data_IF_343942101266
#
_entry.id   IF_343942101266
#
_cell.length_a   1.000
_cell.length_b   1.000
_cell.length_c   1.000
_cell.angle_alpha   90.00
_cell.angle_beta   90.00
_cell.angle_gamma   90.00
#
_symmetry.space_group_name_H-M   'P 1'
#
loop_
_entity.id
_entity.type
_entity.pdbx_description
1 polymer ?
#
# COMPACT_ATOMS: atom_id res chain seq x y z
N UNK A 1 33.61 0.53 -18.20
CA UNK A 1 31.98 0.94 -17.57
C UNK A 1 30.85 -0.30 -17.03
N UNK A 2 31.12 -1.10 -16.89
CA UNK A 2 29.93 -2.14 -16.35
C UNK A 2 29.88 -2.17 -15.06
N UNK A 3 31.12 -1.75 -14.58
CA UNK A 3 31.29 -2.00 -12.76
C UNK A 3 29.91 -1.31 -12.16
N UNK A 4 29.56 -0.32 -12.67
CA UNK A 4 29.05 0.82 -12.01
C UNK A 4 27.16 0.72 -11.99
N UNK A 5 27.31 -0.17 -12.43
CA UNK A 5 25.64 -0.39 -12.50
C UNK A 5 25.33 -1.68 -11.66
N UNK A 6 26.18 -2.80 -11.29
CA UNK A 6 26.20 -4.22 -10.68
C UNK A 6 26.34 -3.20 -9.19
N UNK A 7 27.18 -2.39 -8.43
CA UNK A 7 27.53 -1.79 -7.44
C UNK A 7 26.01 -1.09 -6.49
N UNK A 8 25.36 -0.08 -7.99
CA UNK A 8 24.23 0.65 -7.35
C UNK A 8 22.82 -0.50 -7.67
N UNK A 9 22.55 -1.67 -8.15
CA UNK A 9 21.36 -2.40 -7.77
C UNK A 9 21.56 -3.22 -6.57
N UNK A 10 23.29 -3.51 -6.27
CA UNK A 10 23.55 -4.22 -4.97
C UNK A 10 22.72 -3.09 -3.23
N UNK A 11 23.59 -1.72 -3.78
CA UNK A 11 22.88 -0.95 -2.81
C UNK A 11 21.46 -1.11 -2.71
N UNK A 12 20.96 -0.49 -3.54
CA UNK A 12 19.11 -0.23 -4.05
C UNK A 12 18.52 -1.65 -3.31
N UNK A 13 18.83 -2.74 -3.76
CA UNK A 13 18.53 -4.18 -3.25
C UNK A 13 18.74 -4.11 -1.11
N UNK A 14 20.00 -4.21 -1.25
CA UNK A 14 20.25 -3.77 0.58
C UNK A 14 19.32 -3.03 1.28
N UNK A 15 19.33 -1.58 0.38
CA UNK A 15 18.20 -0.41 1.00
C UNK A 15 16.89 -0.67 0.98
N UNK A 16 16.19 -1.42 -0.10
CA UNK A 16 15.31 -2.19 -0.35
C UNK A 16 14.98 -3.08 0.90
N UNK A 17 15.69 -4.32 1.39
CA UNK A 17 15.53 -4.94 2.44
C UNK A 17 15.57 -4.45 3.56
N UNK A 18 16.44 -3.66 3.92
CA UNK A 18 16.28 -2.40 4.99
C UNK A 18 15.03 -1.80 5.60
N UNK A 19 14.74 -1.43 4.17
CA UNK A 19 13.24 -0.50 4.58
C UNK A 19 12.07 -1.96 4.70
N UNK A 20 12.44 -2.96 4.54
CA UNK A 20 11.23 -4.00 4.77
C UNK A 20 11.18 -4.38 5.78
N UNK A 21 12.37 -4.62 6.54
CA UNK A 21 12.64 -4.73 7.71
C UNK A 21 12.14 -4.35 9.19
N UNK A 22 12.54 -3.13 8.67
CA UNK A 22 11.88 -1.40 9.19
C UNK A 22 10.42 -2.16 9.23
N UNK A 23 9.72 -2.09 8.16
CA UNK A 23 8.24 -2.06 7.89
C UNK A 23 7.79 -2.92 8.81
N UNK A 24 8.57 -4.22 8.84
CA UNK A 24 7.98 -5.71 9.32
C UNK A 24 7.98 -5.40 11.26
N UNK A 25 8.95 -4.66 11.94
CA UNK A 25 9.03 -3.86 13.05
C UNK A 25 8.02 -3.20 13.69
N UNK A 26 7.83 -2.78 12.35
CA UNK A 26 6.57 -1.49 13.28
C UNK A 26 4.86 -2.44 12.48
N UNK A 27 5.16 -3.54 11.64
CA UNK A 27 3.71 -3.53 10.90
C UNK A 27 3.49 -5.04 11.33
N UNK A 28 4.85 -5.96 11.93
CA UNK A 28 4.41 -6.93 12.65
C UNK A 28 3.54 -8.22 11.30
N UNK A 29 2.88 -9.00 11.89
CA UNK A 29 2.24 -9.85 11.01
C UNK A 29 0.93 -9.30 10.06
N UNK A 30 0.65 -8.08 10.52
CA UNK A 30 0.16 -7.14 9.27
C UNK A 30 0.68 -6.89 7.92
N UNK A 31 2.31 -7.03 7.95
CA UNK A 31 2.95 -7.10 6.30
C UNK A 31 3.45 -8.03 6.18
N UNK A 32 2.71 -8.65 5.11
CA UNK A 32 3.52 -9.80 4.21
C UNK A 32 4.66 -9.84 3.01
N UNK A 33 5.28 -9.66 2.89
CA UNK A 33 5.95 -10.59 1.56
C UNK A 33 5.42 -11.14 0.75
N UNK A 34 4.97 -10.87 -0.42
CA UNK A 34 4.07 -11.65 -1.75
C UNK A 34 5.56 -11.55 -2.81
N UNK A 35 5.90 -12.88 -2.63
CA UNK A 35 7.21 -13.47 -3.88
C UNK A 35 7.94 -13.97 -3.21
N UNK A 36 8.88 -14.78 -4.34
CA UNK A 36 9.92 -15.51 -3.82
C UNK A 36 10.79 -14.92 -2.76
N UNK A 37 11.20 -15.25 -1.56
CA UNK A 37 12.36 -15.26 -0.92
C UNK A 37 13.32 -14.17 -1.79
N UNK A 38 13.84 -13.01 -1.65
CA UNK A 38 14.98 -12.20 -1.81
C UNK A 38 15.04 -12.31 -3.37
N UNK A 39 14.07 -12.03 -4.31
CA UNK A 39 14.16 -11.80 -5.76
C UNK A 39 13.21 -10.64 -6.20
N UNK A 40 13.77 -9.80 -6.36
CA UNK A 40 13.10 -8.71 -7.45
C UNK A 40 12.34 -8.89 -8.49
N UNK A 41 10.70 -8.22 -8.32
CA UNK A 41 10.38 -7.13 -8.04
C UNK A 41 10.18 -7.72 -6.42
N UNK A 42 10.30 -7.08 -5.28
CA UNK A 42 9.57 -6.96 -3.92
C UNK A 42 8.37 -6.39 -3.71
N UNK A 43 7.37 -7.38 -3.53
CA UNK A 43 5.96 -6.79 -3.14
C UNK A 43 5.56 -7.41 -1.79
N UNK A 44 5.40 -6.47 -1.19
CA UNK A 44 4.68 -5.74 0.08
C UNK A 44 2.94 -6.06 0.29
N UNK A 45 2.22 -7.11 0.57
CA UNK A 45 1.04 -6.94 1.33
C UNK A 45 0.67 -6.28 2.93
N UNK A 46 0.03 -5.38 3.23
CA UNK A 46 0.01 -4.71 4.01
C UNK A 46 -1.33 -4.59 4.55
N UNK A 47 -1.75 -5.23 5.75
CA UNK A 47 -3.36 -5.03 6.26
C UNK A 47 -3.25 -3.68 7.05
N UNK A 48 -4.23 -2.96 7.19
CA UNK A 48 -4.53 -1.19 7.73
C UNK A 48 -5.61 -1.45 8.08
N UNK A 49 -5.91 -1.84 9.74
CA UNK A 49 -7.07 -1.57 10.40
C UNK A 49 -7.84 -0.07 10.03
N UNK A 50 -8.96 -0.09 9.54
CA UNK A 50 -9.75 1.24 9.67
C UNK A 50 -10.78 1.04 11.27
N UNK A 51 -9.92 2.54 11.78
CA UNK A 51 -10.96 3.16 12.35
C UNK A 51 -12.28 4.09 12.11
N UNK A 52 -13.32 3.71 12.83
CA UNK A 52 -14.19 4.23 12.32
C UNK A 52 -14.07 5.82 13.32
N UNK A 53 -13.87 7.02 12.74
CA UNK A 53 -13.78 8.18 13.74
C UNK A 53 -15.22 8.46 14.89
N UNK A 54 -14.63 8.83 16.04
CA UNK A 54 -15.86 8.81 17.18
C UNK A 54 -16.29 7.49 17.56
N UNK A 55 -15.30 6.46 17.57
CA UNK A 55 -16.01 5.14 18.02
C UNK A 55 -17.12 4.69 17.88
N UNK A 56 -17.95 5.67 16.45
CA UNK A 56 -19.27 5.52 15.84
C UNK A 56 -19.51 4.19 15.41
N UNK A 57 -20.91 4.05 14.61
CA UNK A 57 -21.46 3.11 13.86
C UNK A 57 -21.19 3.11 12.45
N UNK A 58 -20.62 2.69 11.31
CA UNK A 58 -20.74 3.04 10.10
C UNK A 58 -21.75 2.57 9.08
N UNK A 59 -22.53 3.66 8.71
CA UNK A 59 -23.86 3.20 8.20
C UNK A 59 -23.53 2.82 6.39
N UNK A 60 -24.39 1.66 6.42
CA UNK A 60 -23.86 0.60 5.20
C UNK A 60 -25.18 0.92 4.22
N UNK A 61 -24.80 0.99 3.08
CA UNK A 61 -25.86 1.16 2.14
C UNK A 61 -25.62 0.74 0.75
N UNK A 62 -26.61 0.07 0.28
CA UNK A 62 -26.84 -0.71 -0.73
C UNK A 62 -27.02 0.17 -2.03
N UNK A 63 -26.37 0.47 -3.34
CA UNK A 63 -26.49 0.93 -4.56
C UNK A 63 -27.12 -0.14 -5.23
N UNK A 64 -28.70 0.42 -5.28
CA UNK A 64 -29.74 -0.11 -6.34
C UNK A 64 -29.69 0.62 -7.50
N UNK A 65 -30.60 0.22 -8.76
CA UNK A 65 -31.30 0.84 -9.71
C UNK A 65 -31.81 2.04 -9.56
N UNK A 66 -32.54 2.19 -8.06
CA UNK A 66 -32.94 2.94 -7.66
C UNK A 66 -32.29 3.88 -6.56
N UNK A 67 -31.43 3.76 -6.65
CA UNK A 67 -30.37 4.71 -5.72
C UNK A 67 -30.19 3.98 -4.34
N UNK A 68 -28.85 4.85 -3.34
CA UNK A 68 -28.44 4.25 -3.05
C UNK A 68 -29.75 3.79 -1.26
N UNK A 69 -29.64 2.33 -0.94
CA UNK A 69 -30.98 1.77 0.20
C UNK A 69 -30.01 1.80 1.65
N UNK A 70 -30.34 2.21 2.74
CA UNK A 70 -29.89 1.73 3.94
C UNK A 70 -29.68 0.28 4.41
N UNK A 71 -28.92 -0.19 4.46
CA UNK A 71 -28.45 -1.96 4.58
C UNK A 71 -28.40 -2.22 6.08
N UNK A 72 -27.47 -1.18 6.75
CA UNK A 72 -27.89 -1.61 8.17
C UNK A 72 -26.20 -0.68 8.57
N UNK A 73 -25.57 -1.20 10.28
CA UNK A 73 -24.24 -0.12 9.97
C UNK A 73 -23.77 -1.14 10.97
N UNK A 74 -22.07 -1.00 10.92
CA UNK A 74 -20.91 -2.07 11.25
C UNK A 74 -20.37 -1.01 12.71
N UNK A 75 -20.35 -1.90 13.34
CA UNK A 75 -19.36 -0.94 14.74
C UNK A 75 -17.93 -1.16 14.42
N UNK A 76 -17.09 -1.93 13.04
CA UNK A 76 -16.04 -2.43 12.85
C UNK A 76 -16.26 -2.49 10.79
N UNK A 77 -14.86 -2.15 10.10
CA UNK A 77 -14.89 -2.31 9.07
C UNK A 77 -13.69 -3.29 8.81
N UNK A 78 -14.29 -3.90 7.87
CA UNK A 78 -13.00 -4.65 6.53
C UNK A 78 -11.73 -4.31 6.96
N UNK A 79 -10.62 -4.05 7.18
CA UNK A 79 -8.96 -3.83 7.04
C UNK A 79 -8.87 -3.52 5.61
N UNK A 80 -8.61 -2.47 5.10
CA UNK A 80 -8.19 -1.95 3.87
C UNK A 80 -6.39 -2.80 4.11
N UNK A 81 -6.35 -3.07 2.41
CA UNK A 81 -4.81 -3.71 1.81
C UNK A 81 -4.28 -3.05 1.39
N UNK A 82 -2.93 -2.31 1.40
CA UNK A 82 -2.11 -1.94 0.37
C UNK A 82 -1.28 -2.85 -0.28
N UNK A 83 -1.35 -2.64 -1.27
CA UNK A 83 -0.17 -3.27 -2.10
C UNK A 83 0.80 -2.34 -2.72
N UNK A 84 2.10 -3.04 -2.51
CA UNK A 84 3.33 -1.91 -2.78
C UNK A 84 4.73 -2.75 -3.42
N UNK A 85 4.49 -2.74 -4.98
CA UNK A 85 5.82 -3.60 -5.31
C UNK A 85 6.51 -2.34 -5.57
N UNK A 86 7.92 -3.42 -5.23
CA UNK A 86 9.30 -1.94 -4.83
C UNK A 86 9.98 -2.73 -6.48
N UNK A 87 10.05 -1.73 -7.86
CA UNK A 87 10.83 -1.89 -8.65
C UNK A 87 12.28 -2.28 -8.52
N UNK A 88 12.81 -3.26 -9.12
CA UNK A 88 14.51 -2.79 -8.96
C UNK A 88 15.26 -1.97 -9.23
N UNK A 89 14.54 -0.43 -9.78
CA UNK A 89 15.85 0.37 -9.24
C UNK A 89 15.36 1.33 -8.62
N UNK A 90 14.08 0.59 -7.19
CA UNK A 90 13.78 1.18 -6.57
C UNK A 90 15.02 2.15 -5.40
N UNK A 91 15.00 3.02 -5.26
CA UNK A 91 14.27 4.34 -5.12
C UNK A 91 14.25 5.62 -6.38
N UNK A 92 15.36 5.01 -7.72
CA UNK A 92 15.12 6.00 -8.66
C UNK A 92 14.09 5.56 -9.59
N UNK A 93 13.18 4.56 -9.19
CA UNK A 93 11.93 3.93 -10.08
C UNK A 93 10.57 4.38 -8.42
N UNK A 94 9.85 5.01 -9.12
CA UNK A 94 8.73 5.02 -7.62
C UNK A 94 8.16 3.92 -7.41
N UNK A 95 7.77 3.25 -6.64
CA UNK A 95 7.08 2.09 -5.96
C UNK A 95 5.99 2.51 -6.77
N UNK A 96 5.01 0.92 -6.93
CA UNK A 96 3.76 0.92 -7.68
C UNK A 96 2.73 0.46 -6.17
N UNK A 97 1.68 1.10 -6.37
CA UNK A 97 0.68 1.11 -5.53
C UNK A 97 -0.49 0.71 -5.61
N UNK A 98 -1.18 -0.06 -4.85
CA UNK A 98 -2.74 -0.27 -5.18
C UNK A 98 -3.13 -0.74 -3.63
N UNK A 99 -4.51 -0.16 -3.50
CA UNK A 99 -5.19 -0.67 -2.31
C UNK A 99 -6.56 -1.17 -2.48
N UNK A 100 -6.88 -2.44 -1.72
CA UNK A 100 -7.62 -2.95 -1.91
C UNK A 100 -8.89 -2.67 -0.48
N UNK A 101 -10.20 -2.24 -0.51
CA UNK A 101 -10.77 -1.92 0.74
C UNK A 101 -11.96 -2.16 0.15
N UNK A 102 -12.84 -3.18 0.60
CA UNK A 102 -14.28 -4.00 0.45
C UNK A 102 -15.04 -2.88 0.95
N UNK A 103 -14.66 -1.96 1.91
CA UNK A 103 -15.84 -1.25 2.77
C UNK A 103 -16.10 0.66 1.41
N UNK A 104 -15.44 0.75 0.12
CA UNK A 104 -14.94 1.58 -0.17
C UNK A 104 -15.35 1.23 -1.95
N UNK A 105 -16.95 2.38 -2.01
CA UNK A 105 -16.74 2.66 -3.84
C UNK A 105 -15.57 2.69 -4.39
N UNK A 106 -16.00 2.38 -5.51
CA UNK A 106 -14.81 2.54 -6.81
C UNK A 106 -14.57 4.36 -6.94
N UNK A 107 -15.49 5.09 -6.72
CA UNK A 107 -14.97 6.32 -6.71
C UNK A 107 -14.22 6.82 -5.67
N UNK A 108 -14.80 6.17 -4.61
CA UNK A 108 -13.53 6.59 -3.56
C UNK A 108 -12.21 5.99 -3.48
N UNK A 109 -12.11 4.34 -4.06
CA UNK A 109 -11.12 3.64 -4.07
C UNK A 109 -10.15 4.41 -5.45
N UNK A 110 -10.70 5.10 -6.81
CA UNK A 110 -9.90 5.93 -7.25
C UNK A 110 -9.01 7.24 -6.91
N UNK A 111 -10.06 7.54 -6.08
CA UNK A 111 -9.46 9.13 -5.25
C UNK A 111 -8.29 8.70 -4.30
N UNK A 112 -8.62 7.62 -3.80
CA UNK A 112 -7.33 6.96 -2.97
C UNK A 112 -6.19 6.91 -3.69
N UNK A 113 -6.48 6.04 -4.52
CA UNK A 113 -5.52 5.46 -5.38
C UNK A 113 -4.32 6.29 -6.50
N UNK A 114 -5.10 7.73 -7.09
CA UNK A 114 -4.70 8.58 -7.53
C UNK A 114 -3.95 9.61 -6.24
N UNK A 115 -4.22 9.75 -5.22
CA UNK A 115 -3.30 10.42 -3.75
C UNK A 115 -2.23 9.66 -3.67
N UNK A 116 -2.33 8.18 -3.83
CA UNK A 116 -1.27 7.15 -3.43
C UNK A 116 0.21 7.17 -4.44
N UNK A 117 -0.51 7.20 -5.27
CA UNK A 117 0.31 7.80 -6.69
C UNK A 117 1.00 8.93 -6.59
N UNK A 118 0.23 10.61 -6.19
CA UNK A 118 0.89 11.35 -6.00
C UNK A 118 1.98 11.56 -4.75
N UNK A 119 2.18 10.76 -3.84
CA UNK A 119 2.55 10.61 -2.78
C UNK A 119 3.79 9.53 -3.11
N UNK A 120 3.77 8.61 -4.15
CA UNK A 120 5.26 7.68 -4.32
C UNK A 120 5.90 8.70 -5.72
N UNK A 121 4.78 9.54 -6.52
CA UNK A 121 5.80 10.31 -7.58
C UNK A 121 6.26 11.38 -6.67
N UNK A 122 5.98 11.82 -5.54
CA UNK A 122 6.02 12.82 -5.01
C UNK A 122 7.61 12.94 -4.14
N UNK A 123 8.42 11.54 -3.56
CA UNK A 123 9.44 11.36 -3.12
C UNK A 123 10.30 10.73 -3.80
N UNK A 124 10.67 11.16 -4.64
CA UNK A 124 12.14 11.22 -5.11
C UNK A 124 13.22 11.07 -3.81
N UNK A 125 14.05 10.08 -3.68
CA UNK A 125 14.84 10.06 -2.78
C UNK A 125 15.70 11.14 -2.15
N UNK A 126 15.64 11.55 -0.84
CA UNK A 126 16.36 12.92 -0.61
C UNK A 126 15.71 13.86 0.13
N UNK A 127 15.97 13.99 1.64
CA UNK A 127 15.97 15.52 2.39
C UNK A 127 15.75 15.33 3.83
N UNK A 128 16.35 14.40 4.75
CA UNK A 128 16.86 14.91 5.32
C UNK A 128 18.20 14.65 6.51
#
# INVERSE_FOLDING_TARGET
RQCLTAGRSEEAEAQQREEAEALAAIYGDALRPLGPEGGPPLVLRLELPVEIECGGRAELFLETDEGEVPAGAAEQLPPAVLLCALPSQYPLEAPLLAVEAEHLGAPALDALAEELRGLAAGRPGGGA
#
